data_IF_203430343379
#
_entry.id   IF_203430343379
#
_cell.length_a   1.000
_cell.length_b   1.000
_cell.length_c   1.000
_cell.angle_alpha   90.00
_cell.angle_beta   90.00
_cell.angle_gamma   90.00
#
_symmetry.space_group_name_H-M   'P 1'
#
loop_
_entity.id
_entity.type
_entity.pdbx_description
1 polymer ?
#
# COMPACT_ATOMS: atom_id res chain seq x y z
N UNK A 1 -10.37 -17.15 1.48
CA UNK A 1 -10.46 -16.73 2.59
C UNK A 1 -9.88 -16.45 3.64
N UNK A 2 -9.95 -17.38 4.72
CA UNK A 2 -9.03 -17.44 5.90
C UNK A 2 -7.42 -17.27 5.31
N UNK A 3 -6.91 -18.23 4.42
CA UNK A 3 -5.81 -18.14 3.92
C UNK A 3 -5.29 -16.72 3.44
N UNK A 4 -6.23 -16.26 2.83
CA UNK A 4 -5.69 -15.30 2.28
C UNK A 4 -5.68 -13.70 3.29
N UNK A 5 -6.29 -14.29 4.55
CA UNK A 5 -6.78 -13.29 5.51
C UNK A 5 -5.30 -13.73 6.50
N UNK A 6 -4.95 -14.61 6.49
CA UNK A 6 -4.00 -15.17 7.50
C UNK A 6 -3.13 -14.94 7.10
N UNK A 7 -2.34 -14.82 5.62
CA UNK A 7 -1.56 -14.31 5.00
C UNK A 7 -0.49 -12.87 4.57
N UNK A 8 -2.09 -12.15 4.82
CA UNK A 8 -2.16 -10.75 4.95
C UNK A 8 -1.38 -10.09 6.09
N UNK A 9 -2.28 -10.65 7.87
CA UNK A 9 -2.43 -10.28 8.71
C UNK A 9 -0.77 -10.66 9.42
N UNK A 10 -0.17 -12.41 8.71
CA UNK A 10 0.92 -12.02 9.09
C UNK A 10 1.89 -11.66 8.24
N UNK A 11 1.77 -11.30 6.69
CA UNK A 11 2.66 -10.41 6.07
C UNK A 11 2.73 -8.70 6.48
N UNK A 12 1.38 -8.44 7.24
CA UNK A 12 2.00 -7.03 7.83
C UNK A 12 2.39 -7.27 9.24
N UNK A 13 1.87 -8.25 10.26
CA UNK A 13 2.91 -8.56 11.25
C UNK A 13 4.18 -8.60 11.15
N UNK A 14 4.82 -9.19 9.96
CA UNK A 14 6.19 -8.98 9.82
C UNK A 14 6.52 -7.56 9.30
N UNK A 15 6.17 -7.00 9.19
CA UNK A 15 6.18 -5.31 8.56
C UNK A 15 6.65 -4.50 9.59
N UNK A 16 5.63 -4.85 10.64
CA UNK A 16 5.31 -3.89 11.99
C UNK A 16 6.88 -3.69 12.77
N UNK A 17 7.51 -5.20 12.60
CA UNK A 17 8.90 -5.32 13.11
C UNK A 17 10.15 -4.92 12.32
N UNK A 18 9.84 -4.40 11.08
CA UNK A 18 11.05 -4.49 10.07
C UNK A 18 11.18 -3.52 9.63
N UNK A 19 9.52 -2.36 9.51
CA UNK A 19 9.80 -1.10 8.73
C UNK A 19 9.95 -0.87 7.28
N UNK A 20 9.46 -0.21 6.39
CA UNK A 20 9.86 0.42 5.59
C UNK A 20 9.39 -0.42 4.53
N UNK A 21 9.75 0.17 3.05
CA UNK A 21 9.56 -0.31 1.76
C UNK A 21 9.52 -1.78 1.65
N UNK A 22 10.31 -1.86 2.19
CA UNK A 22 10.77 -4.20 2.31
C UNK A 22 10.43 -4.55 2.68
N UNK A 23 9.74 -4.30 3.80
CA UNK A 23 8.64 -5.31 4.99
C UNK A 23 7.56 -4.85 3.97
N UNK A 24 7.20 -3.74 3.38
CA UNK A 24 5.66 -4.27 2.85
C UNK A 24 5.77 -4.97 1.66
N UNK A 25 7.03 -5.09 0.97
CA UNK A 25 6.89 -6.03 -0.47
C UNK A 25 6.74 -7.45 0.00
N UNK A 26 7.34 -7.96 1.45
CA UNK A 26 6.74 -9.24 2.16
C UNK A 26 5.22 -9.51 2.13
N UNK A 27 4.75 -8.39 2.46
CA UNK A 27 3.18 -9.06 3.14
C UNK A 27 2.37 -9.05 1.53
N UNK A 28 3.59 -8.04 0.17
CA UNK A 28 2.36 -8.04 -0.80
C UNK A 28 2.46 -9.25 -1.34
N UNK A 29 3.89 -9.59 -1.05
CA UNK A 29 4.32 -11.05 -1.92
C UNK A 29 3.72 -12.48 -1.46
N UNK A 30 3.56 -12.50 0.41
CA UNK A 30 2.74 -13.58 0.65
C UNK A 30 1.09 -13.68 0.37
N UNK A 31 0.56 -12.51 0.30
CA UNK A 31 -0.73 -12.11 -0.27
C UNK A 31 -0.99 -12.79 -1.60
N UNK A 32 -0.30 -11.88 -2.59
CA UNK A 32 -0.16 -11.98 -3.77
C UNK A 32 0.13 -14.08 -4.03
N UNK A 33 0.98 -14.45 -3.51
CA UNK A 33 1.14 -16.04 -3.63
C UNK A 33 -0.10 -16.64 -3.48
N UNK A 34 -0.60 -16.51 -2.23
CA UNK A 34 -2.03 -17.12 -1.24
C UNK A 34 -2.94 -16.80 -3.01
N UNK A 35 -3.09 -15.65 -3.89
CA UNK A 35 -4.33 -15.23 -4.23
C UNK A 35 -3.96 -15.87 -5.73
N UNK A 36 -2.49 -16.14 -6.16
CA UNK A 36 -2.55 -16.66 -7.75
C UNK A 36 -2.71 -18.32 -7.36
N UNK A 37 -1.88 -18.85 -5.82
CA UNK A 37 -1.79 -20.34 -5.90
C UNK A 37 -3.50 -20.17 -6.18
N UNK A 38 -3.99 -19.81 -5.42
CA UNK A 38 -6.31 -20.41 -5.24
C UNK A 38 -6.67 -19.98 -6.86
N UNK A 39 -6.58 -19.10 -7.28
CA UNK A 39 -7.07 -18.16 -8.46
C UNK A 39 -6.56 -18.95 -9.51
N UNK A 40 -5.28 -18.71 -9.83
CA UNK A 40 -4.37 -18.88 -11.07
C UNK A 40 -4.22 -20.54 -11.06
N UNK A 41 -4.44 -21.20 -10.72
CA UNK A 41 -4.03 -22.88 -11.15
C UNK A 41 -4.01 -22.99 -11.84
N UNK A 42 -4.11 -22.28 -13.08
CA UNK A 42 -4.34 -22.83 -14.52
C UNK A 42 -3.23 -22.15 -15.48
N UNK A 43 -2.75 -20.97 -14.36
CA UNK A 43 -1.55 -20.12 -15.21
C UNK A 43 -0.12 -21.24 -15.41
N UNK A 44 0.43 -20.39 -16.60
CA UNK A 44 2.15 -20.99 -16.06
C UNK A 44 2.66 -20.52 -15.37
N UNK A 45 3.78 -21.30 -14.79
CA UNK A 45 4.79 -21.15 -13.29
C UNK A 45 4.82 -19.36 -13.50
N UNK A 46 5.48 -19.67 -14.67
CA UNK A 46 5.82 -18.00 -15.63
C UNK A 46 4.75 -17.07 -15.03
N UNK A 47 4.33 -16.94 -15.77
CA UNK A 47 2.63 -15.90 -15.78
C UNK A 47 2.53 -15.95 -14.20
N UNK A 48 1.96 -16.68 -13.40
CA UNK A 48 1.86 -16.72 -11.83
C UNK A 48 2.95 -16.24 -11.36
N UNK A 49 4.51 -16.38 -11.81
CA UNK A 49 5.72 -15.81 -10.79
C UNK A 49 5.43 -14.18 -11.41
N UNK A 50 5.24 -13.97 -12.61
CA UNK A 50 5.18 -12.46 -13.26
C UNK A 50 3.97 -12.05 -12.41
N UNK A 51 2.95 -12.21 -12.16
CA UNK A 51 1.88 -11.63 -11.65
C UNK A 51 2.41 -11.34 -10.03
N UNK A 52 2.71 -12.00 -9.25
CA UNK A 52 3.32 -12.47 -8.04
C UNK A 52 4.33 -10.76 -7.81
N UNK A 53 5.83 -11.13 -8.86
CA UNK A 53 6.50 -10.30 -8.48
C UNK A 53 5.96 -8.84 -9.45
N UNK A 54 4.88 -8.42 -9.96
CA UNK A 54 4.49 -7.17 -10.17
C UNK A 54 3.83 -6.67 -9.15
N UNK A 55 2.93 -7.60 -8.19
CA UNK A 55 1.81 -7.51 -6.99
C UNK A 55 2.83 -6.86 -5.96
N UNK A 56 4.24 -7.45 -5.71
CA UNK A 56 5.09 -7.22 -5.00
C UNK A 56 5.52 -6.12 -4.96
N UNK A 57 6.38 -5.71 -5.58
CA UNK A 57 6.74 -4.37 -6.19
C UNK A 57 5.98 -2.85 -6.08
N UNK A 58 4.61 -3.30 -6.41
CA UNK A 58 3.30 -2.09 -6.24
C UNK A 58 3.04 -2.36 -4.97
N UNK A 59 2.73 -3.07 -3.80
CA UNK A 59 3.25 -2.51 -2.68
C UNK A 59 4.17 -1.63 -2.21
N UNK A 60 5.19 -1.86 -2.74
CA UNK A 60 6.51 -1.02 -1.80
C UNK A 60 6.34 0.37 -1.87
N UNK A 61 5.49 0.57 -3.20
CA UNK A 61 5.37 2.12 -3.71
C UNK A 61 4.42 3.05 -2.42
N UNK A 62 3.70 1.86 -1.95
CA UNK A 62 2.94 3.00 -0.65
C UNK A 62 3.70 2.73 0.66
N UNK A 63 4.58 2.17 0.68
CA UNK A 63 5.91 2.40 2.03
C UNK A 63 6.37 3.40 1.65
N UNK A 64 6.84 4.40 0.97
CA UNK A 64 7.18 5.72 0.91
C UNK A 64 6.32 6.94 1.52
N UNK A 65 4.79 6.31 1.56
CA UNK A 65 4.25 7.38 2.43
C UNK A 65 3.82 7.91 3.38
N UNK A 66 4.58 9.04 4.40
CA UNK A 66 4.37 9.08 5.78
C UNK A 66 2.96 8.66 6.37
N UNK A 67 2.55 7.49 6.91
CA UNK A 67 1.64 7.47 7.74
C UNK A 67 1.87 7.17 8.85
N UNK A 68 3.10 7.06 9.65
CA UNK A 68 3.65 6.89 11.30
C UNK A 68 2.87 8.58 12.02
N UNK A 69 3.36 9.79 11.31
CA UNK A 69 2.81 10.84 11.99
C UNK A 69 1.05 10.84 11.80
N UNK A 70 0.78 10.60 10.92
CA UNK A 70 -1.21 10.04 10.83
C UNK A 70 -1.60 9.43 11.72
N UNK A 71 -0.56 8.10 12.46
CA UNK A 71 -1.09 7.69 13.31
C UNK A 71 -1.26 8.50 14.70
N UNK A 72 -0.05 9.16 14.86
CA UNK A 72 0.14 10.11 16.16
C UNK A 72 -0.84 11.04 16.16
N UNK A 73 -1.71 11.68 15.13
CA UNK A 73 -2.89 12.28 15.21
C UNK A 73 -4.46 11.54 16.15
N UNK A 74 -4.37 10.17 16.18
CA UNK A 74 -5.40 9.20 16.89
C UNK A 74 -5.08 8.95 17.91
N UNK A 75 -3.40 8.51 18.40
CA UNK A 75 -3.07 7.86 19.84
C UNK A 75 -2.27 8.75 20.53
N UNK A 76 -1.53 10.08 20.24
CA UNK A 76 -0.80 10.32 20.94
C UNK A 76 -1.43 11.46 21.98
N UNK A 77 -1.02 11.01 23.12
CA UNK A 77 -0.87 11.31 24.70
C UNK A 77 -2.11 12.82 24.57
N UNK A 78 -1.47 13.94 24.45
CA UNK A 78 -1.65 15.27 23.88
C UNK A 78 -3.37 15.41 23.17
N UNK A 79 -3.44 14.64 22.25
CA UNK A 79 -4.81 14.36 21.21
C UNK A 79 -5.49 13.43 21.61
N UNK A 80 -5.31 12.57 22.86
CA UNK A 80 -6.59 12.17 24.12
C UNK A 80 -7.59 13.08 24.27
N UNK A 81 -8.30 12.93 23.73
CA UNK A 81 -9.76 13.64 23.85
C UNK A 81 -9.99 14.86 22.77
N UNK A 82 -9.44 14.87 21.83
CA UNK A 82 -9.73 15.69 20.77
C UNK A 82 -10.31 14.85 19.83
N UNK A 83 -11.84 14.75 19.59
CA UNK A 83 -12.29 14.17 18.34
C UNK A 83 -12.64 14.77 16.92
N UNK A 84 -11.65 15.92 16.57
CA UNK A 84 -11.69 16.33 15.43
C UNK A 84 -10.00 16.10 15.08
N UNK A 85 -9.12 15.64 15.83
CA UNK A 85 -7.78 15.12 15.35
C UNK A 85 -8.05 13.28 15.08
N UNK A 86 -8.87 12.96 15.86
CA UNK A 86 -9.08 11.39 15.94
C UNK A 86 -9.87 11.16 14.81
N UNK A 87 -10.81 11.67 14.23
CA UNK A 87 -11.82 11.76 12.62
C UNK A 87 -10.41 12.42 11.31
N UNK A 88 -9.63 13.20 11.80
CA UNK A 88 -8.85 13.81 10.49
C UNK A 88 -7.43 12.30 10.24
N UNK A 89 -7.19 12.26 10.89
CA UNK A 89 -5.79 10.78 11.36
C UNK A 89 -6.64 9.59 10.76
N UNK A 90 -8.11 8.87 10.69
CA UNK A 90 -8.36 8.25 10.58
C UNK A 90 -9.17 8.31 8.78
N UNK A 91 -9.27 9.33 8.56
CA UNK A 91 -9.41 9.96 6.90
C UNK A 91 -8.49 9.94 6.50
N UNK A 92 -7.22 10.27 6.84
CA UNK A 92 -5.47 10.38 6.54
C UNK A 92 -5.53 8.97 6.04
N UNK A 93 -5.58 8.00 7.30
CA UNK A 93 -5.65 6.70 6.96
C UNK A 93 -6.05 5.77 5.98
N UNK A 94 -7.47 6.02 5.75
CA UNK A 94 -8.09 5.51 4.89
C UNK A 94 -7.34 5.98 3.85
N UNK A 95 -7.40 7.25 3.19
CA UNK A 95 -6.87 7.75 2.01
C UNK A 95 -5.52 6.91 1.59
N UNK A 96 -4.73 7.12 2.69
CA UNK A 96 -3.21 6.39 2.19
C UNK A 96 -3.16 4.75 2.26
N UNK A 97 -4.24 4.40 3.19
CA UNK A 97 -4.73 2.50 2.87
C UNK A 97 -5.00 2.32 1.80
N UNK A 98 -6.06 3.09 1.14
CA UNK A 98 -6.75 3.09 -0.81
C UNK A 98 -5.51 3.26 -1.73
N UNK A 99 -4.54 4.18 -1.66
CA UNK A 99 -3.83 4.44 -2.90
C UNK A 99 -2.78 3.32 -2.29
N UNK A 100 -2.26 2.97 -1.40
CA UNK A 100 -1.46 2.09 -0.91
C UNK A 100 -1.99 0.60 -1.15
N UNK A 101 -3.36 0.04 -1.44
CA UNK A 101 -3.55 -1.25 -1.83
C UNK A 101 -3.80 -1.12 -3.56
N UNK A 102 -4.51 0.41 -3.65
CA UNK A 102 -5.14 0.11 -4.80
C UNK A 102 -3.98 -0.03 -6.04
N UNK A 103 -2.44 0.53 -5.52
CA UNK A 103 -1.37 -0.31 -6.43
C UNK A 103 -0.89 -1.40 -6.88
N UNK A 104 -1.76 -2.07 -5.35
CA UNK A 104 -1.48 -3.45 -5.51
C UNK A 104 -2.39 -4.33 -6.33
N UNK A 105 -3.68 -3.94 -6.41
CA UNK A 105 -4.71 -4.26 -6.90
C UNK A 105 -4.55 -4.05 -8.29
N UNK A 106 -3.93 -2.69 -9.19
CA UNK A 106 -3.76 -2.62 -10.26
C UNK A 106 -2.82 -3.45 -10.69
N UNK A 107 -1.68 -3.57 -10.52
CA UNK A 107 -0.62 -4.41 -10.55
C UNK A 107 -1.05 -5.84 -10.59
N UNK A 108 -1.28 -6.16 -9.44
CA UNK A 108 -2.28 -7.69 -9.60
C UNK A 108 -2.89 -7.94 -10.70
N UNK A 109 -3.95 -7.16 -11.27
CA UNK A 109 -4.89 -7.15 -12.34
C UNK A 109 -4.10 -7.14 -13.40
N UNK A 110 -2.81 -6.48 -13.96
CA UNK A 110 -2.16 -6.36 -14.87
C UNK A 110 -1.63 -7.90 -15.00
N UNK A 111 -0.85 -8.40 -13.93
CA UNK A 111 -0.16 -9.59 -14.08
C UNK A 111 -1.11 -10.43 -14.18
N UNK A 112 -2.24 -10.82 -13.70
CA UNK A 112 -3.04 -12.04 -14.15
C UNK A 112 -4.10 -11.47 -15.31
N UNK A 113 -4.27 -10.71 -15.58
CA UNK A 113 -4.55 -10.30 -16.84
C UNK A 113 -4.06 -10.81 -18.39
N UNK A 114 -5.02 -11.44 -19.26
CA UNK A 114 -4.34 -11.58 -20.62
C UNK A 114 -4.52 -10.38 -21.38
N UNK A 115 -4.20 -9.17 -21.38
CA UNK A 115 -3.71 -7.97 -22.05
C UNK A 115 -2.90 -7.60 -22.24
N UNK A 116 -2.05 -7.59 -23.86
CA UNK A 116 -0.82 -7.32 -23.86
C UNK A 116 -0.58 -5.88 -23.62
N UNK A 117 0.57 -5.59 -23.16
CA UNK A 117 1.50 -4.14 -22.84
C UNK A 117 2.70 -4.29 -23.46
N UNK A 118 2.19 -3.08 -24.38
CA UNK A 118 4.14 -3.24 -24.94
C UNK A 118 5.10 -2.67 -24.04
N UNK A 119 6.17 -2.64 -24.79
CA UNK A 119 7.35 -1.96 -23.92
C UNK A 119 7.50 -0.47 -24.23
N UNK A 120 7.22 -0.19 -25.15
CA UNK A 120 6.38 1.38 -25.38
C UNK A 120 5.42 2.06 -24.16
N UNK A 121 4.39 1.28 -24.33
CA UNK A 121 2.75 1.34 -23.38
C UNK A 121 3.48 1.38 -22.27
N UNK A 122 4.06 0.47 -21.79
CA UNK A 122 4.54 0.71 -20.24
C UNK A 122 5.37 1.69 -19.88
N UNK A 123 6.54 2.09 -20.94
CA UNK A 123 7.22 3.05 -20.72
C UNK A 123 6.59 4.59 -20.71
N UNK A 124 6.00 4.98 -21.50
CA UNK A 124 4.58 5.83 -21.62
C UNK A 124 3.96 6.50 -20.74
N UNK A 125 3.37 5.17 -20.13
CA UNK A 125 2.25 5.25 -18.71
C UNK A 125 3.21 5.10 -17.32
N UNK A 126 4.55 4.85 -17.47
CA UNK A 126 5.41 4.96 -15.87
C UNK A 126 5.63 6.43 -16.33
N UNK A 127 6.08 7.46 -17.28
CA UNK A 127 6.97 8.39 -17.34
C UNK A 127 5.60 9.39 -16.84
N UNK A 128 4.55 9.04 -17.49
CA UNK A 128 3.25 10.11 -17.47
C UNK A 128 2.61 10.06 -16.27
N UNK A 129 2.83 8.93 -15.66
CA UNK A 129 2.84 8.22 -13.74
C UNK A 129 3.83 9.34 -12.93
N UNK A 130 5.16 8.70 -13.34
CA UNK A 130 6.21 9.77 -12.71
C UNK A 130 5.72 11.49 -12.85
N UNK A 131 5.39 12.27 -14.23
CA UNK A 131 5.24 13.33 -14.33
C UNK A 131 4.40 14.12 -13.55
N UNK A 132 2.96 12.70 -13.56
CA UNK A 132 1.65 13.32 -12.34
C UNK A 132 1.98 12.98 -10.64
N UNK A 133 2.84 12.04 -10.29
CA UNK A 133 3.44 12.22 -9.48
C UNK A 133 3.93 13.85 -8.76
N UNK A 134 4.79 14.13 -9.51
CA UNK A 134 5.18 15.43 -9.28
C UNK A 134 4.33 16.21 -8.75
N UNK A 135 3.76 16.52 -10.33
CA UNK A 135 2.57 17.32 -10.14
C UNK A 135 1.30 17.15 -8.82
N UNK A 136 1.17 15.83 -8.55
CA UNK A 136 0.46 16.06 -7.39
C UNK A 136 0.91 16.55 -6.21
N UNK A 137 2.07 16.26 -5.87
CA UNK A 137 2.81 17.02 -5.07
C UNK A 137 2.72 18.40 -4.94
N UNK A 138 3.26 18.99 -6.51
CA UNK A 138 3.31 20.07 -6.65
C UNK A 138 1.90 21.00 -5.85
N UNK A 139 0.63 19.87 -6.20
CA UNK A 139 -0.83 20.48 -5.98
C UNK A 139 -1.48 20.06 -4.34
N UNK A 140 -0.46 19.62 -3.84
CA UNK A 140 -1.99 18.76 -2.70
C UNK A 140 -0.68 18.50 -1.51
N UNK A 141 0.96 18.63 -1.81
CA UNK A 141 1.47 18.39 -0.59
C UNK A 141 2.57 19.56 -0.58
N UNK A 142 2.17 20.70 -1.75
CA UNK A 142 3.32 22.14 -1.46
C UNK A 142 2.00 23.22 -1.34
N UNK A 143 2.36 23.82 -0.54
CA UNK A 143 3.66 24.29 0.42
C UNK A 143 3.94 24.02 1.12
N UNK A 144 5.20 23.02 1.30
CA UNK A 144 6.23 22.84 3.07
C UNK A 144 7.42 23.19 3.18
N UNK A 145 7.14 24.21 4.17
CA UNK A 145 7.96 25.07 4.55
C UNK A 145 7.78 24.81 6.76
N UNK A 146 8.52 24.10 6.81
CA UNK A 146 8.32 23.84 8.04
C UNK A 146 9.31 25.21 9.32
N UNK A 147 10.10 25.48 8.52
CA UNK A 147 10.73 26.66 9.17
C UNK A 147 9.76 28.09 9.24
N UNK A 148 8.82 28.40 8.30
CA UNK A 148 7.62 29.06 8.48
C UNK A 148 6.87 28.68 8.62
N UNK A 149 6.71 27.37 9.19
CA UNK A 149 5.00 26.70 9.82
C UNK A 149 4.30 26.77 8.61
N UNK A 150 4.53 26.68 7.05
CA UNK A 150 3.40 26.18 6.46
C UNK A 150 3.57 24.86 5.78
N UNK A 151 2.38 24.46 6.03
CA UNK A 151 2.41 23.17 6.08
C UNK A 151 1.01 22.98 4.59
N UNK A 152 1.18 22.07 3.56
CA UNK A 152 -0.15 21.72 3.30
C UNK A 152 -1.53 21.79 3.32
N UNK A 153 -2.16 22.51 2.75
CA UNK A 153 -3.95 22.67 2.86
C UNK A 153 -4.45 21.43 3.34
N UNK A 154 -4.12 19.92 2.80
CA UNK A 154 -3.87 18.54 3.36
C UNK A 154 -3.59 17.82 3.55
N UNK A 155 -2.75 18.50 5.08
CA UNK A 155 -2.08 17.36 5.62
C UNK A 155 -2.58 16.33 6.85
N UNK A 156 -2.01 15.36 6.33
CA UNK A 156 -2.06 13.87 7.56
C UNK A 156 -1.64 13.86 8.40
N UNK A 157 -0.40 14.65 8.81
CA UNK A 157 0.75 14.01 9.82
C UNK A 157 0.30 15.32 10.64
N UNK A 158 1.68 15.13 11.64
CA UNK A 158 1.71 16.37 13.03
C UNK A 158 1.39 18.05 12.31
N UNK A 159 0.93 18.58 12.76
CA UNK A 159 0.15 19.69 12.40
C UNK A 159 0.43 21.07 13.89
N UNK A 160 0.97 21.69 14.01
CA UNK A 160 1.20 23.26 14.94
C UNK A 160 -0.43 23.54 15.21
N UNK A 161 -1.37 22.77 14.37
CA UNK A 161 -2.81 23.15 14.88
C UNK A 161 -3.08 22.63 15.86
N UNK A 162 -2.86 21.41 16.17
CA UNK A 162 -3.90 20.22 17.06
C UNK A 162 -2.25 20.22 17.93
N UNK A 163 -0.70 20.80 18.37
CA UNK A 163 0.04 20.84 19.08
C UNK A 163 0.39 21.92 18.92
N UNK A 164 0.15 23.19 19.36
CA UNK A 164 0.80 24.21 19.56
C UNK A 164 1.72 24.99 19.87
N UNK A 165 1.96 24.07 20.94
CA UNK A 165 3.18 24.53 22.30
C UNK A 165 4.65 23.30 21.79
N UNK A 166 3.95 22.29 20.84
CA UNK A 166 5.41 21.05 20.90
C UNK A 166 6.47 21.70 19.72
N UNK A 167 7.30 21.36 19.64
CA UNK A 167 8.33 21.41 18.95
C UNK A 167 8.31 19.71 17.85
N UNK A 168 7.10 20.00 16.71
CA UNK A 168 7.48 19.65 15.90
C UNK A 168 8.33 18.94 14.73
N UNK A 169 8.12 18.22 14.50
CA UNK A 169 9.31 17.65 12.73
C UNK A 169 8.32 16.93 11.70
N UNK A 170 7.70 17.99 11.85
CA UNK A 170 6.58 17.39 10.78
C UNK A 170 7.35 16.97 9.07
N UNK A 171 6.96 15.76 8.54
CA UNK A 171 7.47 14.82 7.28
C UNK A 171 6.69 15.57 6.03
N UNK A 172 7.90 15.75 4.79
CA UNK A 172 7.11 15.74 3.65
C UNK A 172 6.11 14.60 3.54
N UNK A 173 4.93 14.55 3.03
CA UNK A 173 4.07 13.85 2.71
C UNK A 173 4.20 13.71 0.96
N UNK A 174 3.77 12.58 0.64
CA UNK A 174 3.59 12.50 -0.85
C UNK A 174 2.47 11.64 -1.47
N UNK A 175 1.53 11.47 -1.01
CA UNK A 175 0.17 10.81 -1.53
C UNK A 175 -0.31 11.36 -2.03
N UNK A 176 -0.44 12.77 -2.39
CA UNK A 176 -1.13 13.38 -3.29
C UNK A 176 -0.70 12.89 -4.72
N UNK A 177 0.90 12.94 -4.86
CA UNK A 177 1.51 12.63 -5.87
C UNK A 177 1.18 11.20 -6.50
N UNK A 178 0.83 10.13 -5.24
CA UNK A 178 0.87 8.92 -5.27
C UNK A 178 -0.71 8.82 -5.91
N UNK A 179 -1.41 9.28 -5.60
CA UNK A 179 -2.90 9.35 -6.01
C UNK A 179 -3.31 9.86 -7.25
N UNK A 180 -2.15 10.98 -7.70
CA UNK A 180 -2.70 11.36 -8.89
C UNK A 180 -2.07 10.69 -9.95
N UNK A 181 -0.77 9.86 -9.88
CA UNK A 181 -0.34 8.99 -10.45
C UNK A 181 -1.09 7.91 -10.89
N UNK A 182 -1.56 7.17 -9.27
CA UNK A 182 -2.72 5.91 -9.58
C UNK A 182 -4.23 6.41 -10.26
N UNK A 183 -4.04 7.37 -10.43
CA UNK A 183 -5.63 8.05 -11.07
C UNK A 183 -5.16 7.84 -12.83
N UNK A 184 -3.94 8.17 -12.91
CA UNK A 184 -3.80 8.17 -13.91
C UNK A 184 -3.59 6.96 -15.09
N UNK A 185 -2.88 6.15 -13.93
CA UNK A 185 -3.07 4.49 -14.15
C UNK A 185 -4.49 3.38 -14.50
N UNK A 186 -5.51 3.93 -13.33
CA UNK A 186 -6.62 3.62 -13.55
C UNK A 186 -6.94 4.22 -15.33
N UNK A 187 -7.02 5.11 -15.42
CA UNK A 187 -7.68 6.05 -16.29
C UNK A 187 -6.96 5.13 -17.48
N UNK A 188 -5.80 4.91 -17.45
CA UNK A 188 -5.16 4.41 -18.68
C UNK A 188 -5.77 2.96 -19.34
N UNK A 189 -5.64 2.34 -17.98
CA UNK A 189 -5.99 1.00 -18.04
C UNK A 189 -7.41 0.15 -18.30
N UNK A 190 -8.02 1.33 -17.49
CA UNK A 190 -9.54 1.31 -17.57
C UNK A 190 -10.20 1.79 -19.03
N UNK A 191 -9.89 2.46 -18.90
CA UNK A 191 -10.82 3.65 -20.38
C UNK A 191 -10.24 3.50 -21.65
N UNK A 192 -8.43 3.31 -21.90
CA UNK A 192 -7.68 3.28 -23.02
C UNK A 192 -7.58 2.29 -23.20
N UNK A 193 -6.84 1.27 -21.96
CA UNK A 193 -6.92 -0.33 -22.75
C UNK A 193 -7.63 -1.24 -22.49
N UNK A 194 -9.10 -0.83 -21.56
CA UNK A 194 -10.50 -1.34 -21.17
C UNK A 194 -9.81 -2.53 -20.58
N UNK A 195 -8.69 -2.82 -19.69
CA UNK A 195 -8.51 -4.02 -19.03
C UNK A 195 -9.45 -4.28 -17.56
N UNK A 196 -10.01 -4.55 -18.00
CA UNK A 196 -11.92 -4.83 -16.55
C UNK A 196 -10.67 -5.43 -15.55
N UNK A 197 -9.92 -6.01 -15.26
CA UNK A 197 -9.49 -7.21 -14.56
C UNK A 197 -8.66 -5.83 -13.39
N UNK A 198 -7.66 -5.01 -14.00
CA UNK A 198 -7.17 -4.34 -13.61
C UNK A 198 -7.70 -3.26 -13.20
N UNK A 199 -8.62 -2.87 -13.78
CA UNK A 199 -9.56 -1.80 -13.27
C UNK A 199 -10.72 -2.27 -12.09
N UNK A 200 -10.98 -3.37 -12.19
CA UNK A 200 -11.69 -3.60 -10.93
C UNK A 200 -11.26 -4.26 -9.70
N UNK A 201 -9.77 -5.02 -9.50
CA UNK A 201 -8.93 -4.93 -8.81
C UNK A 201 -8.31 -3.82 -8.09
N UNK A 202 -8.34 -2.63 -9.00
CA UNK A 202 -7.58 -1.48 -8.12
C UNK A 202 -8.90 -1.05 -7.52
N UNK A 203 -9.66 -0.93 -8.18
CA UNK A 203 -10.74 -0.61 -7.04
C UNK A 203 -11.17 -1.13 -6.00
N UNK A 204 -11.10 -2.49 -5.63
CA UNK A 204 -11.17 -3.37 -4.51
C UNK A 204 -9.75 -3.34 -3.70
N UNK A 205 -8.63 -2.46 -4.45
CA UNK A 205 -7.86 -2.56 -3.46
C UNK A 205 -7.89 -1.00 -2.49
N UNK A 206 -8.34 -0.81 -3.54
CA UNK A 206 -8.82 0.58 -2.65
C UNK A 206 -9.51 0.55 -1.66
N UNK A 207 -10.63 0.18 -1.61
CA UNK A 207 -11.75 -0.62 -0.94
C UNK A 207 -11.21 -1.24 0.12
N UNK A 208 -10.33 -1.85 0.24
CA UNK A 208 -9.42 -3.43 1.35
C UNK A 208 -8.58 -2.41 1.85
N UNK A 209 -7.85 -1.50 0.81
CA UNK A 209 -7.03 -0.78 1.90
C UNK A 209 -7.18 0.59 2.82
N UNK A 210 -8.55 0.79 2.29
CA UNK A 210 -8.89 2.16 3.15
C UNK A 210 -9.40 1.69 4.71
N UNK A 211 -10.45 0.31 4.18
CA UNK A 211 -11.52 0.11 4.89
C UNK A 211 -9.80 -0.94 6.17
N UNK A 212 -9.26 -1.71 5.66
CA UNK A 212 -8.48 -2.19 6.72
C UNK A 212 -7.36 -0.97 7.34
N UNK A 213 -6.95 -0.02 7.00
CA UNK A 213 -6.05 1.06 7.42
C UNK A 213 -7.20 1.18 8.70
N UNK A 214 -8.22 2.35 8.12
CA UNK A 214 -8.92 2.42 8.78
C UNK A 214 -9.51 1.71 10.31
N UNK A 215 -9.60 0.66 9.95
CA UNK A 215 -10.22 -0.34 11.18
C UNK A 215 -9.42 -0.90 11.78
N UNK A 216 -7.64 -1.05 11.05
CA UNK A 216 -7.04 -1.19 11.90
C UNK A 216 -6.39 -0.24 12.55
N UNK A 217 -6.45 1.27 12.35
CA UNK A 217 -6.06 2.62 13.12
C UNK A 217 -7.13 2.48 14.08
N UNK A 218 -8.48 2.12 14.23
CA UNK A 218 -9.22 2.23 15.40
C UNK A 218 -9.39 0.76 16.43
N UNK A 219 -8.01 -0.16 15.92
CA UNK A 219 -7.73 -0.91 16.98
C UNK A 219 -6.81 0.02 18.12
N UNK A 220 -6.17 0.64 17.21
CA UNK A 220 -4.50 0.95 18.41
C UNK A 220 -4.90 2.54 18.92
N UNK A 221 -6.16 2.87 18.17
CA UNK A 221 -6.64 4.38 18.91
C UNK A 221 -7.94 4.14 20.10
N UNK A 222 -8.65 2.45 19.91
CA UNK A 222 -9.49 2.54 21.14
C UNK A 222 -8.02 2.23 22.19
N UNK A 223 -7.46 1.42 21.93
CA UNK A 223 -6.34 1.08 23.23
C UNK A 223 -6.14 2.46 23.74
N UNK A 224 -5.04 3.12 23.09
CA UNK A 224 -4.76 4.53 23.41
C UNK A 224 -5.67 5.18 24.29
N UNK A 225 -7.17 5.53 24.06
CA UNK A 225 -7.94 6.17 24.24
C UNK A 225 -8.51 5.46 25.62
N UNK A 226 -8.90 4.19 25.73
CA UNK A 226 -9.21 3.82 26.56
C UNK A 226 -8.39 2.87 27.85
N UNK A 227 -6.70 3.05 27.65
CA UNK A 227 -6.20 2.90 28.73
C UNK A 227 -6.01 2.20 30.37
N UNK A 228 -7.17 3.10 30.80
CA UNK A 228 -7.27 2.79 31.97
C UNK A 228 -8.22 1.31 32.47
N UNK A 229 -9.47 1.40 31.19
CA UNK A 229 -10.28 0.25 31.11
C UNK A 229 -9.50 -1.32 30.85
N UNK A 230 -8.44 -1.43 29.61
CA UNK A 230 -7.49 -2.37 29.41
C UNK A 230 -6.97 -2.63 31.31
N UNK A 231 -6.16 -1.21 31.75
CA UNK A 231 -5.85 -1.96 33.44
C UNK A 231 -6.96 -2.80 34.54
N UNK A 232 -8.02 -2.85 34.29
CA UNK A 232 -8.49 -3.23 35.22
C UNK A 232 -9.61 -3.95 34.09
N UNK A 233 -9.54 -4.43 33.54
CA UNK A 233 -10.19 -5.54 32.64
C UNK A 233 -9.72 -7.29 32.66
N UNK A 234 -10.16 -7.96 32.04
CA UNK A 234 -9.84 -9.36 32.48
C UNK A 234 -8.68 -9.43 31.45
N UNK A 235 -8.36 -8.61 30.23
CA UNK A 235 -7.04 -8.48 29.56
C UNK A 235 -6.08 -7.85 30.33
N UNK A 236 -6.06 -7.04 30.93
CA UNK A 236 -5.15 -6.91 32.08
C UNK A 236 -3.66 -7.37 32.20
N UNK A 237 -4.23 -8.35 32.19
CA UNK A 237 -2.77 -9.83 32.49
C UNK A 237 -2.63 -10.01 30.27
N UNK A 238 -2.76 -9.59 29.81
CA UNK A 238 -2.12 -9.52 27.96
C UNK A 238 -1.89 -8.54 27.87
N UNK A 239 -2.23 -7.56 27.96
CA UNK A 239 -1.77 -6.39 27.47
C UNK A 239 -0.43 -5.87 27.87
N UNK A 240 0.17 -6.28 28.74
CA UNK A 240 1.84 -6.31 28.38
C UNK A 240 2.32 -6.50 27.13
N UNK A 241 2.08 -8.06 26.74
CA UNK A 241 2.59 -8.35 25.94
C UNK A 241 1.62 -8.24 24.89
N UNK A 242 0.87 -7.22 24.37
CA UNK A 242 0.50 -7.04 22.95
C UNK A 242 0.85 -5.96 22.47
N UNK A 243 1.75 -5.85 21.51
CA UNK A 243 2.40 -4.88 21.02
C UNK A 243 0.83 -4.27 19.81
N UNK A 244 0.36 -2.75 20.28
CA UNK A 244 -1.01 -2.82 19.76
C UNK A 244 -0.72 -1.75 17.97
N UNK A 245 0.77 -1.77 17.83
CA UNK A 245 1.26 -1.13 16.28
C UNK A 245 1.29 -2.41 15.38
N UNK A 246 1.82 -3.83 16.07
CA UNK A 246 1.11 -4.88 15.46
C UNK A 246 -0.08 -5.72 15.08
N UNK A 247 -0.64 -5.17 16.48
CA UNK A 247 -1.95 -5.60 15.94
C UNK A 247 -3.01 -4.93 14.91
N UNK A 248 -3.13 -3.08 14.93
CA UNK A 248 -3.30 -2.60 14.21
C UNK A 248 -2.50 -2.83 12.78
N UNK A 249 -1.33 -3.42 12.37
CA UNK A 249 -1.21 -3.76 11.12
C UNK A 249 -1.54 -5.19 10.67
N UNK A 250 -1.60 -5.85 11.54
CA UNK A 250 -1.72 -7.44 11.72
C UNK A 250 -3.47 -7.15 10.85
N UNK A 251 -4.34 -6.59 12.08
CA UNK A 251 -5.68 -6.28 11.53
C UNK A 251 -5.76 -5.44 10.46
N UNK A 252 -4.88 -4.57 9.84
CA UNK A 252 -4.96 -4.22 8.27
C UNK A 252 -4.87 -5.12 7.11
N UNK A 253 -3.91 -6.16 7.55
CA UNK A 253 -3.47 -7.00 6.83
C UNK A 253 -4.37 -8.03 6.74
N UNK A 254 -5.02 -8.57 8.06
CA UNK A 254 -6.21 -9.23 7.77
C UNK A 254 -7.46 -9.04 6.71
N UNK A 255 -7.60 -7.74 6.99
CA UNK A 255 -8.60 -7.16 6.02
C UNK A 255 -8.56 -7.07 4.85
N UNK A 256 -6.94 -6.56 4.63
CA UNK A 256 -6.43 -6.26 2.82
C UNK A 256 -6.75 -8.04 2.74
N UNK A 257 -5.91 -8.77 2.95
CA UNK A 257 -6.18 -10.50 2.27
C UNK A 257 -8.04 -10.59 2.51
N UNK A 258 -8.61 -10.75 3.05
CA UNK A 258 -10.08 -11.05 3.37
C UNK A 258 -11.15 -10.26 2.40
N UNK A 259 -10.44 -9.12 1.94
CA UNK A 259 -11.51 -8.24 0.94
C UNK A 259 -10.88 -8.94 -0.83
N UNK A 260 -9.51 -8.82 -0.61
CA UNK A 260 -8.95 -8.88 -1.97
C UNK A 260 -9.19 -10.01 -2.57
N UNK A 261 -8.67 -11.03 -2.02
CA UNK A 261 -9.24 -12.49 -2.24
C UNK A 261 -10.50 -13.16 -2.75
N UNK A 262 -11.81 -13.01 -1.93
CA UNK A 262 -13.12 -13.03 -2.20
C UNK A 262 -13.85 -11.69 -3.21
N UNK A 263 -13.70 -10.72 -3.06
CA UNK A 263 -14.26 -9.46 -3.66
C UNK A 263 -13.08 -9.46 -4.85
N UNK A 264 -12.41 -8.87 -4.57
CA UNK A 264 -10.87 -8.47 -6.21
C UNK A 264 -11.05 -9.47 -6.79
N UNK A 265 -10.26 -10.92 -6.74
CA UNK A 265 -10.64 -12.22 -7.32
C UNK A 265 -11.32 -13.14 -7.51
N UNK A 266 -11.89 -13.53 -6.19
CA UNK A 266 -13.51 -14.28 -6.84
C UNK A 266 -14.15 -13.55 -7.74
N UNK A 267 -15.05 -12.85 -7.49
CA UNK A 267 -15.94 -11.33 -8.55
C UNK A 267 -15.19 -11.81 -9.95
N UNK A 268 -14.11 -11.54 -10.11
CA UNK A 268 -13.54 -11.37 -11.26
C UNK A 268 -12.56 -12.53 -11.66
N UNK A 269 -12.90 -13.40 -11.18
CA UNK A 269 -12.03 -14.68 -11.93
C UNK A 269 -12.34 -15.20 -13.42
N UNK A 270 -13.87 -14.70 -14.10
CA UNK A 270 -14.06 -14.97 -15.04
C UNK A 270 -13.15 -14.14 -16.39
N UNK A 271 -12.09 -12.97 -15.74
CA UNK A 271 -11.44 -12.13 -16.63
C UNK A 271 -10.13 -12.59 -16.15
N UNK A 272 -9.42 -13.66 -15.50
CA UNK A 272 -8.15 -13.92 -15.25
C UNK A 272 -7.73 -14.85 -16.68
N UNK A 273 -6.76 -14.74 -17.11
CA UNK A 273 -5.88 -15.00 -18.13
C UNK A 273 -6.23 -16.50 -18.40
N UNK A 274 -6.68 -17.61 -19.26
CA UNK A 274 -6.62 -18.69 -19.34
C UNK A 274 -6.07 -19.05 -20.15
N UNK A 275 -4.64 -19.35 -19.49
CA UNK A 275 -3.33 -20.05 -20.68
C UNK A 275 -4.28 -21.23 -21.83
N UNK A 276 -4.18 -20.52 -23.23
CA UNK A 276 -4.08 -21.58 -24.50
C UNK A 276 -2.60 -22.55 -24.01
N UNK A 277 -2.93 -23.74 -24.67
CA UNK A 277 -1.81 -24.60 -24.29
C UNK A 277 -0.34 -24.69 -25.13
N UNK A 278 0.17 -23.56 -25.31
CA UNK A 278 1.38 -23.18 -26.29
C UNK A 278 2.27 -21.89 -25.76
N UNK A 279 2.45 -21.73 -24.29
CA UNK A 279 3.93 -21.44 -24.42
C UNK A 279 4.86 -22.19 -23.81
N UNK A 280 5.05 -22.86 -25.15
CA UNK A 280 7.15 -23.03 -25.14
C UNK A 280 8.13 -21.74 -24.75
N UNK A 281 8.02 -21.80 -23.36
CA UNK A 281 9.46 -20.58 -23.00
C UNK A 281 10.80 -21.38 -23.57
N UNK A 282 11.38 -20.62 -24.25
CA UNK A 282 12.91 -20.53 -23.94
C UNK A 282 13.18 -19.07 -23.44
N UNK A 283 13.47 -18.68 -22.52
CA UNK A 283 14.23 -17.20 -22.02
C UNK A 283 15.52 -17.26 -22.39
N UNK A 284 16.11 -16.68 -23.56
CA UNK A 284 17.25 -16.31 -23.94
C UNK A 284 17.97 -15.44 -22.59
N UNK A 285 19.12 -16.17 -21.90
CA UNK A 285 20.08 -15.91 -21.05
C UNK A 285 19.78 -13.92 -20.99
N UNK A 286 20.31 -13.44 -22.00
CA UNK A 286 20.36 -11.95 -21.83
C UNK A 286 19.13 -11.22 -21.44
N UNK A 287 18.02 -12.17 -21.89
CA UNK A 287 17.00 -11.03 -21.02
C UNK A 287 16.54 -11.18 -19.67
N UNK A 288 16.99 -12.31 -18.88
CA UNK A 288 17.03 -12.56 -17.70
C UNK A 288 17.67 -11.86 -16.94
N UNK A 289 18.94 -11.92 -17.44
CA UNK A 289 20.05 -10.74 -16.81
C UNK A 289 20.03 -9.80 -16.91
N UNK A 290 19.00 -9.31 -17.82
CA UNK A 290 18.66 -7.43 -18.07
C UNK A 290 16.98 -7.34 -17.24
N UNK A 291 16.18 -8.37 -17.09
CA UNK A 291 15.10 -7.60 -15.98
C UNK A 291 15.51 -8.28 -14.52
N UNK A 292 16.73 -8.39 -14.29
CA UNK A 292 17.51 -8.79 -12.71
C UNK A 292 18.44 -7.84 -12.41
N UNK A 293 18.88 -7.28 -13.50
CA UNK A 293 19.73 -6.29 -13.30
C UNK A 293 19.16 -4.72 -13.23
N UNK A 294 18.16 -4.33 -13.84
CA UNK A 294 17.28 -3.29 -13.69
C UNK A 294 16.39 -2.77 -12.70
N UNK A 295 15.94 -3.67 -11.68
CA UNK A 295 15.57 -3.58 -10.38
C UNK A 295 16.97 -3.09 -9.65
N UNK A 296 18.11 -4.30 -9.72
CA UNK A 296 19.30 -4.57 -8.89
C UNK A 296 19.34 -2.97 -8.97
N UNK A 297 19.81 -2.08 -10.64
CA UNK A 297 20.63 -0.82 -10.37
C UNK A 297 19.70 0.08 -9.88
N UNK A 298 18.66 0.35 -10.03
CA UNK A 298 17.08 1.35 -9.67
C UNK A 298 17.38 1.01 -7.75
N UNK A 299 17.20 -0.07 -7.24
CA UNK A 299 17.39 -0.18 -6.02
C UNK A 299 18.48 0.45 -5.20
N UNK A 300 19.62 -0.10 -5.51
CA UNK A 300 21.28 0.20 -5.55
C UNK A 300 21.09 2.14 -5.23
N UNK A 301 20.72 2.52 -6.24
CA UNK A 301 20.88 4.09 -6.85
C UNK A 301 20.33 5.12 -5.84
N UNK A 302 19.17 4.40 -5.18
CA UNK A 302 17.59 5.13 -4.67
C UNK A 302 18.21 4.66 -3.16
N UNK A 303 18.70 3.73 -3.01
CA UNK A 303 19.61 3.66 -1.25
C UNK A 303 20.82 4.58 -1.17
N UNK A 304 21.63 4.78 -2.02
CA UNK A 304 22.47 5.47 -1.92
C UNK A 304 22.57 6.90 -2.22
N UNK A 305 21.39 7.56 -2.41
CA UNK A 305 21.40 8.94 -2.47
C UNK A 305 20.56 9.25 -0.96
N UNK A 306 19.78 8.03 -0.27
CA UNK A 306 19.47 8.49 0.67
C UNK A 306 20.36 8.48 1.95
N UNK A 307 21.55 7.69 1.85
CA UNK A 307 22.14 7.43 2.80
C UNK A 307 23.20 8.26 2.99
N UNK A 308 23.77 9.41 2.33
CA UNK A 308 24.36 10.81 2.38
C UNK A 308 23.95 12.24 2.32
N UNK A 309 22.77 12.24 2.44
CA UNK A 309 21.92 13.28 2.99
C UNK A 309 21.06 13.62 3.95
N UNK A 310 21.66 12.56 5.20
CA UNK A 310 20.87 12.60 6.13
C UNK A 310 21.81 13.48 6.95
#
# INVERSE_FOLDING_TARGET
>A
MLFTALAGGMGWGIRGQYGHETGAMLAGLLVALVLVYLFGYHLSSFSAARAVALATVAIGFGGSMTYGQTLGLTQDAPLIGNMAALRWGLLGTFIKGSIWIGYFGLFLGLGLGGKKYTMVEMALALIVAIFLLYLGIFVLNEPFDPASKKLPSIYFSDHWYWEPEETLKPRREQWGGLLFALCWLIAYTGFIKKDLLARNMVLWGMLAGGLGFFLGQCVQAYHAWNVDWFQVSWLASFEPNINWWNMMEITFGAIFGCVMGPFGLWCNRHHIATNSLEEKISLEYKTELSLISFPYCSTCNLEFYVFFHV
#
